data_IF_785677255031
#
_entry.id   IF_785677255031
#
_cell.length_a   1.000
_cell.length_b   1.000
_cell.length_c   1.000
_cell.angle_alpha   90.00
_cell.angle_beta   90.00
_cell.angle_gamma   90.00
#
_symmetry.space_group_name_H-M   'P 1'
#
loop_
_entity.id
_entity.type
_entity.pdbx_description
1 polymer ?
#
# COMPACT_ATOMS: atom_id res chain seq x y z
N UNK A 1 25.33 0.50 3.67
CA UNK A 1 24.84 1.48 2.75
C UNK A 1 23.53 0.88 2.55
N UNK A 2 22.75 1.83 2.95
CA UNK A 2 21.07 1.32 2.95
C UNK A 2 20.80 2.06 1.67
N UNK A 3 20.23 1.07 0.89
CA UNK A 3 19.44 1.00 -0.48
C UNK A 3 18.33 1.08 -0.83
N UNK A 4 17.43 2.08 -0.85
CA UNK A 4 16.01 1.42 -0.72
C UNK A 4 15.50 1.16 -2.05
N UNK A 5 14.61 0.36 -2.54
CA UNK A 5 13.66 0.59 -3.69
C UNK A 5 12.88 1.76 -4.16
N UNK A 6 12.10 2.14 -4.87
CA UNK A 6 10.78 3.12 -4.79
C UNK A 6 9.99 1.94 -4.25
N UNK A 7 8.89 2.81 -3.77
CA UNK A 7 7.54 1.79 -3.60
C UNK A 7 6.63 1.00 -4.60
N UNK A 8 6.75 1.56 -6.07
CA UNK A 8 5.46 1.65 -6.72
C UNK A 8 6.54 -0.11 -7.17
N UNK A 9 7.50 0.08 -7.14
CA UNK A 9 8.28 -1.11 -7.75
C UNK A 9 8.24 -2.48 -6.90
N UNK A 10 7.58 -2.27 -5.29
CA UNK A 10 8.27 -3.06 -4.44
C UNK A 10 6.89 -4.12 -3.95
N UNK A 11 6.97 -5.58 -4.11
CA UNK A 11 5.63 -6.56 -3.75
C UNK A 11 5.61 -6.03 -1.96
N UNK A 12 4.40 -6.10 -1.56
CA UNK A 12 3.71 -5.04 -0.19
C UNK A 12 3.01 -6.58 0.51
N UNK A 13 3.23 -7.12 1.36
CA UNK A 13 2.44 -8.11 2.21
C UNK A 13 1.67 -7.77 3.50
N UNK A 14 1.18 -8.44 3.94
CA UNK A 14 -0.70 -7.77 4.68
C UNK A 14 0.21 -8.22 6.19
N UNK A 15 1.42 -8.80 6.52
CA UNK A 15 1.83 -9.46 7.55
C UNK A 15 1.22 -10.38 7.94
N UNK A 16 -0.07 -9.94 8.17
CA UNK A 16 -0.72 -10.93 9.82
C UNK A 16 -2.22 -11.47 8.76
N UNK A 17 -2.44 -11.85 9.25
CA UNK A 17 -3.70 -13.21 8.45
C UNK A 17 -5.06 -12.52 9.13
N UNK A 18 -6.00 -12.84 7.63
CA UNK A 18 -7.40 -12.52 7.45
C UNK A 18 -8.53 -13.97 7.54
N UNK A 19 -9.63 -13.58 7.76
CA UNK A 19 -10.30 -14.61 7.44
C UNK A 19 -10.64 -14.46 5.53
N UNK A 20 -10.77 -15.14 4.95
CA UNK A 20 -11.48 -15.71 3.53
C UNK A 20 -12.02 -16.52 3.24
N UNK A 21 -13.47 -16.07 3.51
CA UNK A 21 -14.51 -16.92 3.44
C UNK A 21 -14.73 -17.52 4.76
N UNK A 22 -14.62 -19.29 4.22
CA UNK A 22 -14.57 -20.17 5.29
C UNK A 22 -13.04 -20.94 5.65
N UNK A 23 -12.03 -20.00 4.72
CA UNK A 23 -10.36 -20.31 5.07
C UNK A 23 -9.94 -18.72 5.80
N UNK A 24 -8.46 -18.93 5.97
CA UNK A 24 -7.26 -18.10 6.61
C UNK A 24 -6.28 -18.08 5.53
N UNK A 25 -6.37 -16.71 5.30
CA UNK A 25 -5.34 -16.36 4.25
C UNK A 25 -4.64 -15.05 4.61
N UNK A 26 -3.06 -15.15 4.07
CA UNK A 26 -2.31 -13.68 4.13
C UNK A 26 -2.23 -13.17 2.68
N UNK A 27 -2.41 -12.02 2.72
CA UNK A 27 -2.03 -11.34 1.26
C UNK A 27 -1.00 -10.88 0.76
N UNK A 28 -0.59 -10.30 -0.16
CA UNK A 28 0.47 -10.03 -1.31
C UNK A 28 -0.11 -9.29 -2.18
N UNK A 29 0.25 -8.31 -2.54
CA UNK A 29 0.48 -7.27 -3.83
C UNK A 29 2.10 -6.96 -4.51
N UNK A 30 1.83 -7.49 -5.82
CA UNK A 30 2.95 -7.76 -6.51
C UNK A 30 2.79 -6.78 -7.75
N UNK A 31 4.06 -6.00 -8.41
CA UNK A 31 3.85 -5.36 -9.48
C UNK A 31 3.85 -5.90 -10.43
N UNK A 32 2.82 -5.69 -11.44
CA UNK A 32 2.86 -6.04 -12.73
C UNK A 32 3.32 -5.40 -13.86
N UNK A 33 3.36 -3.80 -13.55
CA UNK A 33 3.52 -3.57 -15.22
C UNK A 33 5.03 -3.38 -15.38
N UNK A 34 5.38 -3.35 -16.81
CA UNK A 34 6.71 -3.08 -17.27
C UNK A 34 7.80 -2.09 -16.68
N UNK A 35 6.38 -0.70 -16.51
CA UNK A 35 7.35 0.44 -16.03
C UNK A 35 7.55 0.49 -14.55
N UNK A 36 6.90 -0.79 -13.57
CA UNK A 36 7.13 -0.82 -12.30
C UNK A 36 8.46 -1.77 -12.33
N UNK A 37 8.65 -3.03 -13.22
CA UNK A 37 9.69 -3.65 -13.42
C UNK A 37 10.66 -2.97 -13.57
N UNK A 38 10.41 -1.90 -14.22
CA UNK A 38 12.02 -0.83 -14.59
C UNK A 38 12.36 -0.51 -13.26
N UNK A 39 11.56 0.18 -12.86
CA UNK A 39 11.26 0.86 -11.55
C UNK A 39 12.18 0.35 -10.42
N UNK A 40 12.21 -1.18 -10.39
CA UNK A 40 13.06 -1.99 -9.65
C UNK A 40 14.29 -1.99 -9.21
N UNK A 41 15.06 -1.26 -10.72
CA UNK A 41 16.52 -1.17 -10.39
C UNK A 41 16.36 0.79 -10.19
N UNK A 42 15.48 1.42 -9.33
CA UNK A 42 15.83 2.71 -9.27
C UNK A 42 15.93 2.39 -7.68
N UNK A 43 17.08 2.87 -7.27
CA UNK A 43 17.06 3.60 -6.07
C UNK A 43 17.68 4.70 -5.38
N UNK A 44 17.45 5.03 -4.13
CA UNK A 44 17.40 6.13 -2.92
C UNK A 44 18.76 5.85 -2.70
N UNK A 45 19.16 7.37 -3.02
CA UNK A 45 20.89 7.10 -2.09
C UNK A 45 20.31 8.27 -1.17
N UNK A 46 21.12 8.28 0.21
CA UNK A 46 21.09 9.23 1.39
C UNK A 46 21.52 10.98 1.09
N UNK A 47 21.84 10.75 0.12
CA UNK A 47 22.56 12.35 -0.18
C UNK A 47 21.09 12.54 -1.38
N UNK A 48 20.17 12.10 -1.32
CA UNK A 48 18.70 12.87 -2.34
C UNK A 48 17.99 13.38 -1.00
N UNK A 49 17.20 14.69 -1.77
CA UNK A 49 16.07 15.59 -1.32
C UNK A 49 15.54 14.17 -0.40
N UNK A 50 15.20 14.90 0.90
CA UNK A 50 14.20 13.96 1.80
C UNK A 50 12.91 13.89 1.63
N UNK A 51 12.26 14.75 0.42
CA UNK A 51 10.94 14.37 -0.19
C UNK A 51 10.76 13.30 -1.75
N UNK A 52 12.30 13.22 -1.76
CA UNK A 52 12.60 12.23 -3.23
C UNK A 52 11.17 10.84 -3.35
N UNK A 53 11.20 10.37 -2.61
CA UNK A 53 9.99 9.21 -2.26
C UNK A 53 8.61 9.45 -2.95
N UNK A 54 8.08 10.60 -2.47
CA UNK A 54 7.15 11.18 -2.47
C UNK A 54 6.95 11.86 -4.01
N UNK A 55 7.86 13.03 -3.93
CA UNK A 55 7.79 12.95 -6.06
C UNK A 55 8.13 11.64 -6.92
N UNK A 56 8.93 11.17 -6.64
CA UNK A 56 9.10 10.04 -7.55
C UNK A 56 7.44 9.24 -7.36
N UNK A 57 7.19 9.12 -6.39
CA UNK A 57 5.86 8.41 -6.53
C UNK A 57 4.96 9.09 -7.52
N UNK A 58 4.32 10.69 -7.20
CA UNK A 58 3.75 11.06 -7.69
C UNK A 58 3.90 11.32 -9.15
N UNK A 59 5.00 11.46 -9.45
CA UNK A 59 5.89 11.61 -11.43
C UNK A 59 5.23 10.19 -12.00
N UNK A 60 5.75 8.87 -11.13
CA UNK A 60 5.74 7.55 -11.95
C UNK A 60 3.66 7.53 -12.07
N UNK A 61 3.11 7.91 -10.90
CA UNK A 61 1.58 7.63 -10.95
C UNK A 61 1.03 8.51 -12.34
N UNK A 62 1.85 9.90 -11.95
CA UNK A 62 1.16 10.99 -13.35
C UNK A 62 1.18 10.30 -14.74
N UNK A 63 2.06 9.18 -14.81
CA UNK A 63 2.55 9.00 -16.54
C UNK A 63 2.33 7.38 -16.82
N UNK A 64 2.35 7.15 -15.89
CA UNK A 64 1.98 5.75 -15.84
C UNK A 64 0.91 4.39 -15.44
N UNK A 65 0.38 3.58 -16.01
CA UNK A 65 -0.67 3.24 -15.92
C UNK A 65 0.05 2.22 -14.58
N UNK A 66 -0.64 2.15 -13.31
CA UNK A 66 0.41 1.02 -12.46
C UNK A 66 -0.53 -0.08 -12.48
N UNK A 67 -0.43 -1.18 -12.44
CA UNK A 67 -0.66 -2.39 -12.53
C UNK A 67 -0.30 -3.33 -11.41
N UNK A 68 -1.05 -4.11 -10.38
CA UNK A 68 -1.11 -4.83 -9.44
C UNK A 68 -1.17 -6.41 -9.59
N UNK A 69 -0.92 -7.67 -9.18
CA UNK A 69 -1.38 -8.87 -8.67
C UNK A 69 -1.43 -8.63 -7.61
N UNK A 70 -3.05 -8.91 -7.15
CA UNK A 70 -3.23 -9.23 -5.60
C UNK A 70 -3.50 -10.30 -5.44
N UNK A 71 -2.94 -10.71 -4.99
CA UNK A 71 -2.73 -12.71 -4.28
C UNK A 71 -3.05 -12.80 -2.62
N UNK A 72 -3.45 -14.14 -2.50
CA UNK A 72 -3.81 -14.67 -1.20
C UNK A 72 -3.04 -15.96 -1.25
N UNK A 73 -2.30 -15.80 0.05
CA UNK A 73 -1.69 -17.00 0.75
C UNK A 73 -2.58 -18.05 1.72
N UNK A 74 -2.98 -19.43 1.20
CA UNK A 74 -4.24 -20.23 2.11
C UNK A 74 -2.98 -20.17 3.27
N UNK A 75 -4.01 -20.74 4.10
CA UNK A 75 -3.65 -21.40 5.21
C UNK A 75 -3.85 -22.94 5.01
N UNK A 76 -3.18 -23.79 5.27
CA UNK A 76 -2.47 -25.18 5.34
C UNK A 76 -2.23 -25.65 6.04
N UNK A 77 -1.36 -25.46 6.75
CA UNK A 77 -0.89 -26.46 8.26
C UNK A 77 -0.66 -25.30 9.28
N UNK A 78 -1.38 -25.02 10.42
CA UNK A 78 -1.14 -24.02 11.55
C UNK A 78 0.17 -24.16 11.90
N UNK A 79 0.77 -25.02 12.22
CA UNK A 79 1.81 -25.67 13.00
C UNK A 79 3.48 -24.81 12.00
N UNK A 80 3.09 -24.49 10.53
CA UNK A 80 3.90 -23.77 9.81
C UNK A 80 3.57 -22.44 9.40
N UNK A 81 2.92 -21.73 9.48
CA UNK A 81 1.69 -21.02 9.26
C UNK A 81 1.33 -20.45 10.42
N UNK A 82 1.91 -20.27 11.10
CA UNK A 82 0.95 -19.67 12.59
C UNK A 82 0.73 -18.29 12.61
N UNK A 83 -0.70 -17.95 13.03
CA UNK A 83 -1.82 -16.40 13.08
C UNK A 83 -1.41 -15.86 13.79
N UNK A 84 -0.77 -16.12 15.48
CA UNK A 84 -0.61 -14.92 16.38
C UNK A 84 0.92 -14.56 16.02
N UNK A 85 2.00 -15.49 15.72
CA UNK A 85 2.89 -15.38 15.39
C UNK A 85 2.94 -14.56 14.25
N UNK A 86 3.40 -13.30 13.83
CA UNK A 86 3.90 -12.50 12.76
C UNK A 86 5.40 -12.52 12.75
N UNK A 87 5.93 -13.04 13.47
CA UNK A 87 7.77 -13.61 13.38
C UNK A 87 8.46 -14.51 12.29
N UNK A 88 7.26 -15.41 12.12
CA UNK A 88 7.38 -16.74 11.10
C UNK A 88 6.67 -16.31 9.90
N UNK A 89 7.30 -16.46 8.62
CA UNK A 89 6.97 -16.11 7.64
C UNK A 89 6.57 -17.32 7.04
N UNK A 90 5.16 -17.18 6.37
CA UNK A 90 4.56 -18.48 5.68
C UNK A 90 5.56 -18.89 4.16
N UNK A 91 6.07 -20.15 4.00
CA UNK A 91 6.62 -20.30 3.31
C UNK A 91 6.24 -20.27 1.72
N UNK A 92 6.83 -19.91 0.73
CA UNK A 92 5.90 -19.35 -0.27
C UNK A 92 5.99 -20.06 -1.51
N UNK A 93 7.09 -20.86 -1.02
CA UNK A 93 7.63 -22.17 -2.00
C UNK A 93 6.88 -23.46 -1.71
N UNK A 94 6.29 -23.38 -0.65
CA UNK A 94 5.96 -24.56 -0.09
C UNK A 94 3.95 -24.27 -0.16
N UNK A 95 3.92 -22.94 0.61
CA UNK A 95 2.37 -22.55 0.45
C UNK A 95 2.67 -21.22 -0.65
N UNK A 96 2.08 -21.77 -1.81
CA UNK A 96 2.36 -20.39 -3.24
C UNK A 96 1.10 -19.73 -2.55
N UNK A 97 1.80 -18.18 -3.25
CA UNK A 97 0.73 -16.93 -3.44
C UNK A 97 -0.49 -17.33 -4.44
N UNK A 98 -1.68 -17.06 -4.18
CA UNK A 98 -2.62 -17.50 -5.39
C UNK A 98 -3.14 -16.48 -6.22
N UNK A 99 -2.94 -15.54 -6.98
CA UNK A 99 -3.44 -14.56 -8.18
C UNK A 99 -5.57 -14.70 -7.46
N UNK A 100 -5.76 -13.80 -7.20
CA UNK A 100 -7.08 -13.45 -6.93
C UNK A 100 -7.46 -12.05 -7.45
N UNK A 101 -7.08 -11.29 -7.75
CA UNK A 101 -7.06 -9.95 -8.64
C UNK A 101 -6.11 -9.35 -9.01
N UNK A 102 -6.54 -8.64 -10.15
CA UNK A 102 -5.51 -7.61 -10.67
C UNK A 102 -6.41 -6.41 -10.08
N UNK A 103 -5.21 -5.00 -9.68
CA UNK A 103 -5.72 -3.85 -9.30
C UNK A 103 -4.98 -3.15 -10.58
N UNK A 104 -5.53 -2.36 -11.05
CA UNK A 104 -5.37 -1.35 -12.07
C UNK A 104 -5.55 -0.03 -11.74
N UNK A 105 -4.69 0.93 -12.00
CA UNK A 105 -4.35 2.68 -11.61
C UNK A 105 -4.39 3.23 -12.92
N UNK A 106 -5.23 4.16 -12.94
CA UNK A 106 -5.04 4.50 -14.48
C UNK A 106 -4.36 5.95 -13.98
N UNK A 107 -3.10 6.50 -14.87
CA UNK A 107 -2.17 7.60 -14.45
C UNK A 107 -3.19 9.06 -13.78
N UNK A 108 -2.91 9.28 -12.98
CA UNK A 108 -3.44 10.29 -11.93
C UNK A 108 -2.73 11.18 -11.25
N UNK A 109 -2.99 12.62 -10.63
CA UNK A 109 -1.89 13.19 -9.52
C UNK A 109 -2.84 12.58 -8.12
N UNK A 110 -1.91 11.86 -7.62
CA UNK A 110 -2.64 11.67 -6.33
C UNK A 110 -2.20 11.95 -5.06
N UNK A 111 -1.37 13.41 -5.26
CA UNK A 111 -0.17 14.31 -4.45
C UNK A 111 -0.53 15.72 -4.19
N UNK A 112 -2.28 16.30 -4.74
CA UNK A 112 -2.87 17.08 -4.84
C UNK A 112 -2.86 17.83 -3.15
N UNK A 113 -2.31 19.15 -3.12
CA UNK A 113 -2.88 19.58 -1.73
C UNK A 113 -3.89 19.23 -1.13
N UNK A 114 -4.82 19.72 -1.79
CA UNK A 114 -6.52 19.33 -1.31
C UNK A 114 -7.12 18.30 -1.03
N UNK A 115 -6.38 17.12 -1.95
CA UNK A 115 -6.83 15.47 -1.95
C UNK A 115 -6.15 15.13 -0.73
N UNK A 116 -4.74 15.56 -0.83
CA UNK A 116 -4.04 15.43 0.38
C UNK A 116 -4.32 15.82 1.48
N UNK A 117 -4.93 16.64 2.11
CA UNK A 117 -5.30 17.73 3.08
C UNK A 117 -6.49 16.54 3.23
N UNK A 118 -7.47 16.61 2.47
CA UNK A 118 -8.54 15.91 3.11
C UNK A 118 -8.16 13.85 3.07
N UNK A 119 -7.24 13.29 2.18
CA UNK A 119 -6.85 11.95 2.87
C UNK A 119 -6.71 12.04 4.85
N UNK A 120 -5.34 12.99 4.25
CA UNK A 120 -4.52 12.58 5.89
C UNK A 120 -5.49 13.16 7.24
N UNK A 121 -6.38 14.13 7.15
CA UNK A 121 -6.99 15.04 7.66
C UNK A 121 -8.43 13.79 7.96
N UNK A 122 -9.13 13.17 7.51
CA UNK A 122 -10.47 12.56 7.42
C UNK A 122 -10.63 11.19 7.22
N UNK A 123 -9.81 10.48 6.02
CA UNK A 123 -9.90 9.41 5.78
C UNK A 123 -9.24 8.18 7.39
N UNK A 124 -9.70 7.47 7.15
CA UNK A 124 -9.18 6.34 8.67
C UNK A 124 -8.96 4.99 7.90
N UNK A 125 -7.88 4.82 7.89
CA UNK A 125 -7.84 3.21 7.49
C UNK A 125 -7.74 2.42 8.77
N UNK A 126 -8.25 1.35 8.92
CA UNK A 126 -9.37 0.47 10.15
C UNK A 126 -9.02 -0.73 9.03
N UNK A 127 -8.13 -1.64 9.76
CA UNK A 127 -8.07 -3.17 9.38
C UNK A 127 -9.57 -4.18 9.41
N UNK A 128 -10.12 -3.28 10.41
CA UNK A 128 -11.18 -3.83 11.19
C UNK A 128 -12.44 -3.47 10.36
N UNK A 129 -12.79 -2.17 9.41
CA UNK A 129 -13.58 -1.76 8.76
C UNK A 129 -13.47 -2.85 7.48
N UNK A 130 -14.13 -3.61 7.53
CA UNK A 130 -14.51 -4.53 6.35
C UNK A 130 -15.59 -5.47 6.73
N UNK A 131 -15.53 -6.43 5.58
CA UNK A 131 -16.49 -7.66 5.47
C UNK A 131 -16.45 -8.57 6.74
N UNK A 132 -17.48 -9.06 6.92
CA UNK A 132 -17.06 -9.95 8.19
C UNK A 132 -16.65 -11.33 7.75
N UNK A 133 -16.57 -11.63 6.50
CA UNK A 133 -16.03 -12.86 5.86
C UNK A 133 -14.44 -12.54 6.12
N UNK A 134 -13.68 -11.73 5.84
CA UNK A 134 -12.78 -11.00 5.55
C UNK A 134 -11.69 -10.06 6.84
N UNK A 135 -12.54 -10.21 7.95
CA UNK A 135 -12.47 -10.34 9.31
C UNK A 135 -10.75 -10.20 9.89
N UNK A 136 -10.28 -9.25 10.22
CA UNK A 136 -8.67 -9.49 10.69
C UNK A 136 -8.97 -10.80 11.76
N UNK A 137 -7.58 -11.28 11.64
CA UNK A 137 -7.29 -12.27 12.59
C UNK A 137 -5.73 -11.97 13.05
N UNK A 138 -5.61 -12.80 14.50
CA UNK A 138 -4.40 -12.65 15.24
C UNK A 138 -4.27 -11.45 16.38
N UNK A 139 -3.36 -11.71 17.12
CA UNK A 139 -3.10 -11.21 18.13
C UNK A 139 -2.63 -9.37 17.80
N UNK A 140 -1.91 -9.60 16.57
CA UNK A 140 -1.47 -8.24 15.73
C UNK A 140 -2.68 -7.10 15.36
N UNK A 141 -3.69 -8.01 15.21
CA UNK A 141 -5.26 -7.20 14.25
C UNK A 141 -5.77 -6.59 15.29
N UNK A 142 -5.86 -7.67 16.55
CA UNK A 142 -6.48 -7.01 18.03
C UNK A 142 -6.27 -6.23 18.59
N UNK A 143 -4.57 -5.90 18.50
CA UNK A 143 -4.22 -4.89 19.27
C UNK A 143 -4.93 -3.90 18.23
N UNK A 144 -4.03 -3.60 16.60
CA UNK A 144 -4.50 -2.72 15.75
C UNK A 144 -5.97 -2.33 16.07
N UNK A 145 -7.12 -3.20 16.25
CA UNK A 145 -8.19 -2.55 16.75
C UNK A 145 -8.28 -1.39 17.59
N UNK A 146 -7.84 -1.14 18.75
CA UNK A 146 -7.51 -0.24 19.92
C UNK A 146 -6.91 0.51 19.38
N UNK A 147 -5.14 0.73 18.67
CA UNK A 147 -4.20 1.70 18.75
C UNK A 147 -4.84 2.63 17.65
N UNK A 148 -5.67 1.81 16.32
CA UNK A 148 -6.02 2.63 15.49
C UNK A 148 -6.87 3.55 16.10
N UNK A 149 -8.27 3.16 16.42
CA UNK A 149 -9.03 3.72 17.50
C UNK A 149 -8.62 5.06 17.85
N UNK A 150 -7.54 4.83 18.88
CA UNK A 150 -7.13 5.81 19.63
C UNK A 150 -6.18 7.24 18.98
N UNK A 151 -5.59 6.23 17.65
CA UNK A 151 -4.90 7.15 16.72
C UNK A 151 -5.18 8.21 16.44
N UNK A 152 -6.61 7.77 15.79
CA UNK A 152 -7.51 8.29 15.39
C UNK A 152 -8.02 9.76 15.72
N UNK A 153 -8.68 8.92 16.92
CA UNK A 153 -9.41 10.23 18.23
C UNK A 153 -8.40 11.50 18.72
N UNK A 154 -6.76 10.96 18.50
CA UNK A 154 -5.87 11.63 18.78
C UNK A 154 -5.15 12.68 17.56
N UNK A 155 -5.80 11.96 16.29
CA UNK A 155 -5.58 12.95 15.35
C UNK A 155 -7.00 14.31 15.02
N UNK A 156 -8.13 13.29 15.43
CA UNK A 156 -8.82 14.20 14.90
C UNK A 156 -8.97 15.72 16.36
N UNK A 157 -8.89 15.54 17.55
CA UNK A 157 -8.34 16.64 18.09
C UNK A 157 -7.17 17.41 17.93
N UNK A 158 -6.52 16.74 17.41
CA UNK A 158 -5.06 18.06 17.06
C UNK A 158 -5.50 18.73 15.68
N UNK A 159 -6.01 17.82 15.12
CA UNK A 159 -6.79 18.73 13.86
C UNK A 159 -7.76 19.66 13.90
N UNK A 160 -7.99 19.75 15.05
CA UNK A 160 -9.49 20.94 15.50
C UNK A 160 -10.75 20.28 14.64
N UNK A 161 -11.08 18.85 14.24
CA UNK A 161 -12.25 18.52 14.17
C UNK A 161 -12.83 17.30 15.45
N UNK A 162 -14.22 17.77 15.32
CA UNK A 162 -15.51 17.35 15.84
C UNK A 162 -15.34 15.84 15.98
N UNK A 163 -16.02 15.19 14.61
CA UNK A 163 -16.22 14.23 14.10
C UNK A 163 -15.28 13.67 12.71
N UNK A 164 -14.77 11.99 13.09
CA UNK A 164 -14.37 11.65 11.31
C UNK A 164 -15.48 11.94 10.81
N UNK A 165 -15.34 11.62 9.64
CA UNK A 165 -16.06 10.88 8.46
C UNK A 165 -15.63 9.90 7.68
N UNK A 166 -16.12 9.07 7.67
CA UNK A 166 -16.13 7.49 6.89
C UNK A 166 -17.60 7.96 5.61
N UNK A 167 -16.89 7.77 4.52
CA UNK A 167 -17.38 7.81 3.07
C UNK A 167 -18.71 6.68 3.53
N UNK A 168 -19.62 7.50 3.22
CA UNK A 168 -21.06 6.38 3.44
C UNK A 168 -21.36 5.79 1.38
N UNK A 169 -20.49 6.38 0.86
CA UNK A 169 -20.29 6.01 -0.82
C UNK A 169 -18.94 6.35 -1.47
N UNK A 170 -19.23 6.07 -2.59
CA UNK A 170 -17.75 6.66 -3.56
C UNK A 170 -18.27 8.14 -3.81
N UNK A 171 -19.19 8.83 -3.95
CA UNK A 171 -19.56 10.29 -4.17
C UNK A 171 -19.18 11.50 -2.88
N UNK A 172 -18.58 10.76 -1.76
CA UNK A 172 -17.89 11.54 -1.10
C UNK A 172 -16.07 11.70 -0.99
N UNK A 173 -16.42 10.94 -1.62
CA UNK A 173 -14.23 11.05 -1.94
C UNK A 173 -14.60 12.01 -3.08
N UNK A 174 -13.03 12.86 -3.15
CA UNK A 174 -12.91 13.75 -3.81
C UNK A 174 -12.49 12.82 -5.26
N UNK A 175 -13.26 13.13 -6.20
CA UNK A 175 -12.62 12.39 -7.64
C UNK A 175 -11.26 12.39 -8.13
N UNK A 176 -10.85 11.72 -8.16
CA UNK A 176 -9.72 11.49 -8.69
C UNK A 176 -9.00 12.52 -9.63
N UNK A 177 -7.93 13.60 -9.75
CA UNK A 177 -8.18 14.55 -11.06
C UNK A 177 -6.73 14.06 -12.14
N UNK A 178 -8.03 13.66 -13.18
CA UNK A 178 -6.99 13.08 -14.37
C UNK A 178 -5.47 13.69 -14.15
N UNK A 179 -4.44 13.20 -14.43
CA UNK A 179 -2.91 13.94 -14.66
C UNK A 179 -3.14 14.48 -16.03
N UNK A 180 -3.11 16.19 -15.54
CA UNK A 180 -2.69 16.76 -16.31
C UNK A 180 -1.86 16.51 -17.93
N UNK A 181 -2.29 16.33 -18.96
CA UNK A 181 -0.81 15.93 -19.94
C UNK A 181 0.34 16.79 -20.06
N UNK A 182 1.04 16.72 -18.80
CA UNK A 182 2.13 17.95 -18.90
C UNK A 182 2.97 16.42 -19.04
N UNK A 183 4.15 16.97 -19.94
CA UNK A 183 5.66 16.52 -20.57
C UNK A 183 6.33 17.08 -19.06
N UNK A 184 6.37 17.15 -18.18
CA UNK A 184 7.62 17.24 -17.19
C UNK A 184 8.64 16.45 -17.40
N UNK A 185 9.97 17.71 -17.74
CA UNK A 185 11.23 16.54 -17.88
C UNK A 185 11.18 16.08 -16.81
N UNK A 186 12.02 14.62 -16.57
CA UNK A 186 12.52 13.80 -15.15
C UNK A 186 13.46 14.86 -15.00
N UNK A 187 13.65 15.01 -13.63
CA UNK A 187 14.60 15.97 -13.27
C UNK A 187 14.99 15.17 -12.63
N UNK A 188 16.41 14.87 -12.53
CA UNK A 188 17.90 13.80 -12.49
C UNK A 188 17.85 13.46 -11.02
N UNK A 189 16.37 13.17 -10.57
CA UNK A 189 16.65 13.23 -8.73
C UNK A 189 17.16 11.93 -8.76
N UNK A 190 16.86 10.95 -9.70
CA UNK A 190 17.12 9.39 -9.38
C UNK A 190 17.75 8.65 -10.27
N UNK A 191 19.24 7.70 -9.87
CA UNK A 191 20.43 7.43 -10.71
C UNK A 191 19.32 5.94 -11.11
N UNK A 192 19.73 5.37 -12.39
CA UNK A 192 19.12 4.31 -12.49
C UNK A 192 20.60 3.56 -12.49
N UNK A 193 20.86 2.53 -11.82
CA UNK A 193 22.21 1.47 -11.49
C UNK A 193 22.13 0.82 -12.86
N UNK A 194 23.32 0.65 -13.76
CA UNK A 194 23.26 -0.31 -14.81
C UNK A 194 24.32 -1.27 -13.92
N UNK A 195 23.61 -2.87 -13.45
CA UNK A 195 24.01 -3.82 -13.21
C UNK A 195 24.41 -4.33 -14.39
N UNK A 196 26.30 -4.23 -15.04
CA UNK A 196 26.57 -5.34 -16.11
C UNK A 196 26.62 -6.39 -15.30
N UNK A 197 25.96 -7.27 -16.36
CA UNK A 197 25.73 -8.67 -16.14
C UNK A 197 26.90 -9.27 -16.67
#
# INVERSE_FOLDING_TARGET
MLTFCVVVAMPQWSQSAYRHGDYVAKYGVFPLGEEQKKAEKTFIEESDPINVISQYNRDFHMRNKVTYKFCAQLLQNLDEQPVDDIGIEWDEKKYPMEHIATLEFEPQDSWLPEFRTWWDDRITCNTWHGLKVHQPLGSTNRMRRVVYAESRKLRLQVNGYKNYIEPAGLGEVPAPIPAPQITLPLQNAVKTVEVDS
#
